data_IF_754785956454
#
_entry.id   IF_754785956454
#
_cell.length_a   1.000
_cell.length_b   1.000
_cell.length_c   1.000
_cell.angle_alpha   90.00
_cell.angle_beta   90.00
_cell.angle_gamma   90.00
#
_symmetry.space_group_name_H-M   'P 1'
#
loop_
_entity.id
_entity.type
_entity.pdbx_description
1 polymer ?
#
# COMPACT_ATOMS: atom_id res chain seq x y z
N UNK A 1 -6.83 40.77 24.01
CA UNK A 1 -8.39 40.14 23.74
C UNK A 1 -8.48 39.53 22.60
N UNK A 2 -8.24 38.82 21.54
CA UNK A 2 -8.75 38.45 20.41
C UNK A 2 -8.78 36.96 20.42
N UNK A 3 -10.49 36.86 20.03
CA UNK A 3 -11.07 35.95 19.65
C UNK A 3 -10.77 35.46 18.02
N UNK A 4 -10.18 34.32 17.24
CA UNK A 4 -9.64 34.55 16.11
C UNK A 4 -11.48 33.30 15.89
N UNK A 5 -12.25 33.91 15.44
CA UNK A 5 -13.16 32.94 14.76
C UNK A 5 -13.08 31.53 13.48
N UNK A 6 -12.24 30.48 13.86
CA UNK A 6 -11.71 29.27 13.18
C UNK A 6 -13.08 28.17 12.76
N UNK A 7 -14.36 28.92 12.46
CA UNK A 7 -14.80 28.14 11.45
C UNK A 7 -14.67 28.11 10.28
N UNK A 8 -14.36 27.29 9.57
CA UNK A 8 -14.43 26.41 8.12
C UNK A 8 -13.19 25.21 7.49
N UNK A 9 -12.47 25.04 8.54
CA UNK A 9 -11.27 24.26 7.83
C UNK A 9 -11.69 22.78 7.56
N UNK A 10 -12.51 22.30 8.98
CA UNK A 10 -12.80 21.01 9.23
C UNK A 10 -12.91 19.47 8.30
N UNK A 11 -13.01 20.08 6.45
CA UNK A 11 -12.98 18.98 5.50
C UNK A 11 -11.89 19.14 4.79
N UNK A 12 -10.80 19.34 4.76
CA UNK A 12 -9.91 19.34 4.07
C UNK A 12 -8.63 17.79 3.87
N UNK A 13 -8.89 16.88 4.70
CA UNK A 13 -7.99 15.97 4.44
C UNK A 13 -8.33 14.86 4.51
N UNK A 14 -9.68 14.19 4.27
CA UNK A 14 -10.59 13.00 3.30
C UNK A 14 -10.14 13.05 2.50
N UNK A 15 -10.14 13.62 1.15
CA UNK A 15 -9.89 13.30 0.05
C UNK A 15 -8.70 13.48 -0.92
N UNK A 16 -7.79 12.88 -0.55
CA UNK A 16 -6.75 12.87 -1.31
C UNK A 16 -6.19 10.81 -1.43
N UNK A 17 -6.46 10.58 -2.71
CA UNK A 17 -6.31 9.25 -2.83
C UNK A 17 -7.44 8.14 -3.56
N UNK A 18 -8.64 8.33 -3.69
CA UNK A 18 -9.92 7.93 -4.56
C UNK A 18 -9.73 8.44 -6.11
N UNK A 19 -9.02 8.04 -7.32
CA UNK A 19 -9.44 8.21 -8.16
C UNK A 19 -8.88 7.80 -9.38
N UNK A 20 -8.71 6.62 -9.57
CA UNK A 20 -8.52 5.87 -10.80
C UNK A 20 -9.58 4.89 -11.25
N UNK A 21 -9.98 5.17 -12.17
CA UNK A 21 -10.95 4.47 -13.26
C UNK A 21 -10.83 3.14 -13.63
N UNK A 22 -11.03 1.96 -13.07
CA UNK A 22 -11.07 0.73 -14.24
C UNK A 22 -11.76 0.46 -15.51
N UNK A 23 -11.46 0.45 -16.47
CA UNK A 23 -11.89 0.44 -17.50
C UNK A 23 -11.10 -0.25 -18.65
N UNK A 24 -10.69 -1.22 -19.46
CA UNK A 24 -11.87 -2.20 -19.15
C UNK A 24 -11.09 -3.93 -19.64
N UNK A 25 -10.79 -4.91 -19.12
CA UNK A 25 -10.28 -6.33 -19.52
C UNK A 25 -10.97 -7.19 -20.18
N UNK A 26 -11.75 -7.22 -21.51
CA UNK A 26 -12.25 -8.14 -21.86
C UNK A 26 -12.45 -8.05 -23.70
N UNK A 27 -11.41 -8.09 -24.49
CA UNK A 27 -12.13 -8.74 -25.96
C UNK A 27 -11.14 -9.68 -26.52
N UNK A 28 -11.35 -10.83 -26.71
CA UNK A 28 -10.79 -11.84 -27.72
C UNK A 28 -9.23 -12.43 -28.09
N UNK A 29 -9.26 -13.43 -28.15
CA UNK A 29 -7.67 -14.53 -28.59
C UNK A 29 -8.31 -14.58 -30.30
N UNK A 30 -6.93 -13.78 -30.72
CA UNK A 30 -5.94 -15.08 -32.18
C UNK A 30 -5.29 -14.80 -32.00
N UNK A 31 -4.12 -16.17 -32.04
CA UNK A 31 -2.87 -15.98 -32.59
C UNK A 31 -2.69 -15.83 -33.84
N UNK A 32 -1.30 -15.01 -34.43
CA UNK A 32 -1.55 -15.21 -35.76
C UNK A 32 -0.49 -16.45 -35.67
N UNK A 33 -0.47 -16.76 -37.09
CA UNK A 33 0.33 -17.78 -38.08
C UNK A 33 1.95 -17.50 -37.60
N UNK A 34 2.90 -18.79 -37.43
CA UNK A 34 4.09 -18.70 -37.15
C UNK A 34 4.94 -17.62 -38.59
N UNK A 35 5.34 -16.64 -38.32
CA UNK A 35 6.24 -15.55 -38.70
C UNK A 35 7.48 -16.77 -39.33
N UNK A 36 7.63 -16.98 -40.27
CA UNK A 36 8.89 -17.74 -40.62
C UNK A 36 10.38 -16.95 -39.93
N UNK A 37 10.76 -18.02 -39.56
CA UNK A 37 12.22 -17.14 -39.04
C UNK A 37 13.21 -17.03 -39.72
N UNK A 38 13.22 -15.48 -40.04
CA UNK A 38 14.28 -15.33 -40.71
C UNK A 38 15.92 -15.11 -40.17
N UNK A 39 16.59 -16.23 -40.61
CA UNK A 39 17.86 -16.34 -39.74
C UNK A 39 18.99 -14.68 -39.85
N UNK A 40 18.72 -14.28 -39.07
CA UNK A 40 19.43 -12.72 -39.07
C UNK A 40 21.32 -13.37 -38.58
N UNK A 41 21.87 -13.00 -39.21
CA UNK A 41 23.38 -13.46 -39.85
C UNK A 41 23.91 -11.73 -38.73
N UNK A 42 24.73 -11.79 -37.43
CA UNK A 42 25.19 -10.81 -37.07
C UNK A 42 26.39 -10.24 -37.78
N UNK A 43 26.08 -9.02 -38.43
CA UNK A 43 27.58 -8.48 -38.87
C UNK A 43 28.46 -8.15 -37.35
N UNK A 44 29.70 -8.20 -37.13
CA UNK A 44 30.61 -7.54 -35.92
C UNK A 44 30.41 -6.28 -35.60
N UNK A 45 30.00 -6.11 -34.52
CA UNK A 45 29.77 -4.74 -34.31
C UNK A 45 30.98 -4.33 -33.79
N UNK A 46 30.95 -3.10 -33.61
CA UNK A 46 31.95 -2.08 -32.98
C UNK A 46 32.14 -2.22 -31.54
N UNK A 47 33.34 -2.40 -31.05
CA UNK A 47 34.08 -2.04 -29.99
C UNK A 47 33.28 -1.74 -28.42
N UNK A 48 32.38 -1.07 -28.99
CA UNK A 48 31.83 0.00 -27.91
C UNK A 48 29.97 -0.09 -27.79
N UNK A 49 29.64 -1.20 -28.32
CA UNK A 49 28.59 -2.04 -28.15
C UNK A 49 28.43 -2.89 -27.33
N UNK A 50 29.56 -3.68 -27.15
CA UNK A 50 30.04 -4.94 -26.58
C UNK A 50 28.75 -4.80 -25.37
N UNK A 51 29.01 -3.71 -24.33
CA UNK A 51 28.81 -3.65 -23.06
C UNK A 51 27.31 -3.99 -22.93
N UNK A 52 26.51 -3.34 -24.22
CA UNK A 52 24.99 -3.56 -24.10
C UNK A 52 24.25 -5.07 -24.78
N UNK A 53 25.75 -5.63 -25.13
CA UNK A 53 25.17 -6.73 -25.57
C UNK A 53 25.13 -8.08 -24.15
N UNK A 54 25.66 -7.61 -23.25
CA UNK A 54 25.85 -8.72 -22.02
C UNK A 54 24.15 -8.78 -21.40
N UNK A 55 23.68 -7.26 -21.38
CA UNK A 55 22.64 -7.17 -20.48
C UNK A 55 21.43 -7.90 -21.11
N UNK A 56 21.68 -7.80 -22.43
CA UNK A 56 20.22 -8.71 -23.66
C UNK A 56 20.17 -10.11 -23.11
N UNK A 57 21.62 -10.74 -22.77
CA UNK A 57 21.74 -12.19 -23.38
C UNK A 57 21.61 -12.77 -22.23
N UNK A 58 21.45 -12.10 -21.06
CA UNK A 58 21.13 -12.74 -19.46
C UNK A 58 19.83 -12.52 -19.57
N UNK A 59 19.35 -14.35 -19.39
CA UNK A 59 18.03 -13.56 -19.13
C UNK A 59 17.95 -13.60 -18.17
N UNK A 60 16.61 -12.76 -17.35
CA UNK A 60 16.46 -12.00 -15.91
C UNK A 60 16.57 -13.43 -15.30
N UNK A 61 17.61 -13.39 -14.47
CA UNK A 61 17.38 -14.75 -13.68
C UNK A 61 15.59 -14.73 -12.62
N UNK A 62 14.80 -15.30 -13.10
CA UNK A 62 13.87 -15.32 -12.37
C UNK A 62 14.30 -15.69 -10.59
N UNK A 63 13.89 -14.77 -9.85
CA UNK A 63 14.24 -15.26 -8.38
C UNK A 63 13.59 -16.59 -8.42
N UNK A 64 13.94 -17.51 -7.56
CA UNK A 64 13.42 -18.77 -7.30
C UNK A 64 12.42 -18.48 -6.65
N UNK A 65 11.28 -18.88 -7.13
CA UNK A 65 9.97 -18.56 -6.86
C UNK A 65 10.15 -18.95 -5.34
N UNK A 66 10.00 -18.03 -4.02
CA UNK A 66 9.83 -18.67 -3.12
C UNK A 66 9.12 -18.78 -2.67
N UNK A 67 9.37 -20.10 -1.98
CA UNK A 67 7.87 -20.95 -1.17
C UNK A 67 6.79 -20.44 -1.07
N UNK A 68 5.60 -20.17 -1.11
CA UNK A 68 4.49 -19.34 -1.09
C UNK A 68 4.42 -19.83 1.06
N UNK A 69 4.82 -19.20 1.58
CA UNK A 69 4.64 -19.38 3.18
C UNK A 69 3.81 -19.11 3.17
N UNK A 70 2.63 -20.13 3.48
CA UNK A 70 1.14 -20.37 4.00
C UNK A 70 0.89 -18.79 5.03
N UNK A 71 0.65 -18.13 5.12
CA UNK A 71 0.77 -17.02 5.76
C UNK A 71 0.12 -17.17 6.70
N UNK A 72 0.86 -17.68 8.27
CA UNK A 72 -0.11 -18.10 9.66
C UNK A 72 -0.88 -17.09 9.93
N UNK A 73 -2.79 -17.32 10.10
CA UNK A 73 -3.17 -16.28 11.26
C UNK A 73 -2.46 -15.52 12.25
N UNK A 74 -1.79 -16.76 13.13
CA UNK A 74 -1.11 -15.82 14.20
C UNK A 74 0.10 -16.39 14.34
N UNK A 75 0.80 -14.63 13.67
CA UNK A 75 1.99 -15.11 13.57
C UNK A 75 2.34 -13.31 14.08
N UNK A 76 3.56 -13.24 14.70
CA UNK A 76 4.42 -12.24 15.20
C UNK A 76 4.07 -10.92 14.58
N UNK A 77 3.64 -10.96 13.10
CA UNK A 77 3.74 -10.05 12.22
C UNK A 77 2.38 -9.58 12.31
N UNK A 78 1.21 -10.01 12.96
CA UNK A 78 -0.33 -9.63 12.52
C UNK A 78 -0.73 -9.12 13.94
N UNK A 79 0.27 -9.26 14.98
CA UNK A 79 0.34 -8.76 16.68
C UNK A 79 1.28 -7.49 16.30
N UNK A 80 1.70 -7.32 15.36
CA UNK A 80 2.93 -5.70 15.29
C UNK A 80 1.56 -5.31 14.60
N UNK A 81 1.03 -5.53 13.50
CA UNK A 81 -0.34 -4.87 12.71
C UNK A 81 -1.60 -4.85 13.61
N UNK A 82 -1.74 -5.07 14.63
CA UNK A 82 -2.69 -4.79 15.57
C UNK A 82 -2.20 -4.11 16.41
N UNK A 83 -0.65 -3.63 17.09
CA UNK A 83 -0.11 -3.20 18.38
C UNK A 83 -0.09 -1.60 17.42
N UNK A 84 0.54 -1.76 16.59
CA UNK A 84 0.68 -0.10 15.56
C UNK A 84 -0.20 0.15 15.40
N UNK A 85 -1.03 -0.66 14.88
CA UNK A 85 -2.47 0.64 14.26
C UNK A 85 -3.75 1.25 15.63
N UNK A 86 -3.30 0.22 16.71
CA UNK A 86 -4.01 0.60 18.38
C UNK A 86 -3.46 1.33 18.68
N UNK A 87 -1.56 1.89 18.85
CA UNK A 87 -1.25 2.78 19.35
C UNK A 87 -1.19 3.90 18.76
N UNK A 88 -0.75 3.93 16.94
CA UNK A 88 -1.23 4.92 16.59
C UNK A 88 -2.57 5.81 16.77
N UNK A 89 -3.51 4.72 16.60
CA UNK A 89 -5.07 5.62 17.02
C UNK A 89 -4.99 6.23 18.51
N UNK A 90 -4.48 5.58 19.26
CA UNK A 90 -4.28 6.32 20.31
C UNK A 90 -3.30 7.29 20.81
N UNK A 91 -2.65 7.60 20.25
CA UNK A 91 -1.47 8.55 20.10
C UNK A 91 -2.06 9.70 19.10
N UNK A 92 -2.98 9.15 18.07
CA UNK A 92 -3.53 10.33 17.18
C UNK A 92 -4.36 11.43 17.63
N UNK A 93 -5.30 10.42 18.66
CA UNK A 93 -6.64 11.01 19.82
C UNK A 93 -6.13 11.77 20.86
N UNK A 94 -4.88 11.02 21.17
CA UNK A 94 -4.36 11.94 22.28
C UNK A 94 -3.37 13.45 22.05
N UNK A 95 -2.94 13.34 20.81
CA UNK A 95 -2.59 14.16 20.31
C UNK A 95 -3.43 15.68 19.70
N UNK A 96 -5.04 15.01 19.28
CA UNK A 96 -5.90 16.15 19.00
C UNK A 96 -6.04 16.51 20.08
N UNK A 97 -7.06 15.80 20.67
CA UNK A 97 -7.41 16.21 22.45
C UNK A 97 -6.65 17.71 23.24
N UNK A 98 -5.63 16.82 23.27
CA UNK A 98 -4.84 17.47 24.06
C UNK A 98 -3.78 18.79 24.06
N UNK A 99 -3.53 18.08 22.46
CA UNK A 99 -2.48 19.20 21.84
C UNK A 99 -2.82 20.20 20.54
N UNK A 100 -4.13 19.54 20.20
CA UNK A 100 -4.88 20.61 18.42
C UNK A 100 -5.91 20.84 19.15
N UNK A 101 -6.61 20.91 20.41
CA UNK A 101 -7.89 21.07 21.38
C UNK A 101 -9.24 20.85 20.74
N UNK A 102 -8.82 19.84 19.97
CA UNK A 102 -10.29 19.23 19.24
C UNK A 102 -10.68 18.19 20.29
N UNK A 103 -12.30 18.54 20.08
CA UNK A 103 -13.22 17.58 20.67
C UNK A 103 -13.06 15.88 20.36
N UNK A 104 -13.30 15.44 21.69
CA UNK A 104 -13.16 13.80 21.50
C UNK A 104 -14.17 13.32 20.29
N UNK A 105 -15.50 13.76 20.19
CA UNK A 105 -16.25 13.34 18.59
C UNK A 105 -15.68 13.65 17.70
N UNK A 106 -14.87 14.50 17.74
CA UNK A 106 -14.07 14.91 16.27
C UNK A 106 -13.29 14.12 16.37
N UNK A 107 -12.15 13.99 17.06
CA UNK A 107 -10.83 13.41 17.15
C UNK A 107 -10.96 12.42 16.78
N UNK A 108 -12.24 11.06 17.19
CA UNK A 108 -12.18 10.41 17.33
C UNK A 108 -12.12 9.82 15.78
N UNK A 109 -13.31 10.13 15.39
CA UNK A 109 -13.11 9.47 13.59
C UNK A 109 -12.08 10.47 13.26
N UNK A 110 -11.34 11.06 12.89
CA UNK A 110 -10.26 11.67 12.73
C UNK A 110 -8.60 10.59 12.78
N UNK A 111 -8.26 10.10 14.38
CA UNK A 111 -7.92 9.14 14.70
C UNK A 111 -8.19 8.21 13.71
N UNK A 112 -9.13 7.62 14.05
CA UNK A 112 -9.52 6.32 13.31
C UNK A 112 -8.82 5.86 11.75
N UNK A 113 -9.50 7.52 10.91
CA UNK A 113 -9.60 7.68 9.81
C UNK A 113 -7.83 7.69 9.36
N UNK A 114 -6.67 8.41 10.34
CA UNK A 114 -5.56 8.37 10.26
C UNK A 114 -4.86 6.93 10.11
N UNK A 115 -5.69 6.21 11.14
CA UNK A 115 -4.66 4.70 11.32
C UNK A 115 -4.98 4.15 10.32
N UNK A 116 -6.36 3.86 9.72
CA UNK A 116 -6.94 3.29 8.96
C UNK A 116 -6.31 3.79 7.32
N UNK A 117 -5.99 5.15 6.92
CA UNK A 117 -5.21 5.19 5.92
C UNK A 117 -3.79 4.61 5.90
N UNK A 118 -2.87 4.80 6.96
CA UNK A 118 -1.85 4.18 6.75
C UNK A 118 -2.14 2.99 7.02
N UNK A 119 -2.28 2.10 6.98
CA UNK A 119 -3.00 0.76 7.52
C UNK A 119 -3.05 0.19 5.69
N UNK A 120 -3.65 0.91 5.05
CA UNK A 120 -4.33 0.69 3.69
C UNK A 120 -3.28 0.82 2.87
N UNK A 121 -2.77 2.44 2.63
CA UNK A 121 -1.52 2.66 2.36
C UNK A 121 -0.44 2.28 2.29
N UNK A 122 -0.11 1.19 3.29
CA UNK A 122 1.03 0.31 3.71
C UNK A 122 0.87 -0.81 2.92
N UNK A 123 -0.66 -1.66 2.66
CA UNK A 123 -1.21 -2.45 1.58
C UNK A 123 -1.11 -2.36 0.26
N UNK A 124 -1.04 -1.05 -0.07
CA UNK A 124 -1.45 -0.69 -1.12
C UNK A 124 0.43 -0.64 -1.72
N UNK A 125 1.35 0.03 -1.08
CA UNK A 125 2.49 0.10 -1.34
C UNK A 125 2.92 -1.38 -1.34
N UNK A 126 2.75 -2.32 -0.53
CA UNK A 126 3.54 -3.85 -0.69
C UNK A 126 2.80 -4.76 -1.98
N UNK A 127 1.54 -3.80 -2.74
CA UNK A 127 1.35 -4.72 -3.67
C UNK A 127 1.68 -3.91 -5.09
N UNK A 128 2.51 -2.80 -4.86
CA UNK A 128 2.81 -2.03 -6.20
C UNK A 128 4.46 -2.81 -6.11
N UNK A 129 5.14 -3.28 -5.31
CA UNK A 129 6.15 -3.94 -5.62
C UNK A 129 6.12 -5.13 -6.69
N UNK A 130 7.42 -5.42 -7.00
CA UNK A 130 7.53 -6.53 -8.58
C UNK A 130 7.31 -7.60 -7.53
N UNK A 131 6.32 -8.12 -7.79
CA UNK A 131 5.78 -9.73 -7.19
C UNK A 131 5.43 -9.62 -5.79
N UNK A 132 4.98 -8.09 -5.50
CA UNK A 132 4.65 -7.90 -4.37
C UNK A 132 2.70 -8.47 -4.60
N UNK A 133 2.02 -8.22 -3.40
CA UNK A 133 0.92 -8.91 -3.06
C UNK A 133 -0.27 -7.89 -1.60
N UNK A 134 -0.83 -7.42 -1.69
CA UNK A 134 -1.76 -6.51 -0.32
C UNK A 134 -2.04 -8.06 0.21
N UNK A 135 -2.18 -8.22 1.60
CA UNK A 135 -2.32 -9.37 2.41
C UNK A 135 -3.61 -8.25 3.31
N UNK A 136 -4.72 -8.82 2.61
CA UNK A 136 -6.13 -8.80 3.79
C UNK A 136 -5.99 -8.88 5.40
N UNK A 137 -5.08 -10.49 5.43
CA UNK A 137 -4.84 -10.48 7.05
C UNK A 137 -4.54 -9.57 7.71
N UNK A 138 -3.37 -8.76 7.29
CA UNK A 138 -2.62 -7.15 7.63
C UNK A 138 -3.98 -5.78 7.90
N UNK A 139 -4.57 -6.33 6.73
CA UNK A 139 -5.88 -4.98 7.00
C UNK A 139 -6.97 -5.37 8.23
N UNK A 140 -7.14 -6.84 8.28
CA UNK A 140 -7.88 -7.47 9.65
C UNK A 140 -7.21 -7.41 10.82
N UNK A 141 -6.02 -7.42 11.19
CA UNK A 141 -5.04 -7.11 12.24
C UNK A 141 -5.17 -5.66 12.44
N UNK A 142 -5.13 -4.98 11.81
CA UNK A 142 -5.38 -3.04 11.73
C UNK A 142 -6.58 -2.43 12.16
N UNK A 143 -7.63 -3.07 11.29
CA UNK A 143 -8.94 -2.86 12.18
C UNK A 143 -9.39 -3.66 13.69
N UNK A 144 -8.76 -4.76 13.80
CA UNK A 144 -9.02 -5.09 15.38
C UNK A 144 -8.17 -4.21 16.50
N UNK A 145 -7.14 -3.67 15.72
CA UNK A 145 -6.18 -2.75 16.84
C UNK A 145 -6.77 -1.50 16.79
N UNK A 146 -7.28 -0.97 15.90
CA UNK A 146 -7.95 0.42 15.46
C UNK A 146 -9.42 0.05 16.45
N UNK A 147 -10.00 -1.33 16.54
CA UNK A 147 -11.02 -1.13 16.76
C UNK A 147 -11.28 -1.22 18.61
N UNK A 148 -10.23 -2.39 19.14
CA UNK A 148 -9.66 -2.24 20.59
C UNK A 148 -9.23 -0.43 20.86
N UNK A 149 -7.94 0.41 20.15
CA UNK A 149 -8.41 1.45 21.08
C UNK A 149 -9.41 2.27 20.66
N UNK A 150 -10.63 1.99 19.48
CA UNK A 150 -11.48 3.23 20.28
C UNK A 150 -12.33 2.47 21.60
N UNK A 151 -12.28 1.30 21.67
CA UNK A 151 -13.35 0.69 22.85
C UNK A 151 -12.30 1.06 23.72
N UNK A 152 -11.03 1.40 24.16
CA UNK A 152 -10.19 1.84 25.52
C UNK A 152 -10.43 3.74 25.34
N UNK A 153 -10.82 4.53 24.22
CA UNK A 153 -11.35 5.73 24.45
C UNK A 153 -12.61 5.67 25.09
N UNK A 154 -13.15 4.98 24.26
CA UNK A 154 -14.92 4.96 24.95
C UNK A 154 -15.16 4.86 26.45
N UNK A 155 -14.60 3.92 26.67
CA UNK A 155 -14.43 4.05 28.41
C UNK A 155 -13.77 5.00 29.57
#
# INVERSE_FOLDING_TARGET
MHVIPGRLWVWAWGALLVGLPAAGANAWAVPPPAADSVAFTPAPLPPTLTGLRVELLVPPTRPARRPVRRDRWWARDKARHLVFSGLWTLSTQYVLVHKAGWSDGDALPASVASSATVGLAKELYDASRIGGRASGKDLVANAVGIGLAVGVIAL
#
